data_IF_958645518439
#
_entry.id   IF_958645518439
#
_cell.length_a   1.000
_cell.length_b   1.000
_cell.length_c   1.000
_cell.angle_alpha   90.00
_cell.angle_beta   90.00
_cell.angle_gamma   90.00
#
_symmetry.space_group_name_H-M   'P 1'
#
loop_
_entity.id
_entity.type
_entity.pdbx_description
1 polymer ?
#
# COMPACT_ATOMS: atom_id res chain seq x y z
N UNK A 1 7.42 -15.61 4.66
CA UNK A 1 6.56 -14.93 3.81
C UNK A 1 7.27 -13.84 3.82
N UNK A 2 7.78 -13.05 2.77
CA UNK A 2 8.77 -11.89 3.03
C UNK A 2 8.47 -10.70 2.39
N UNK A 3 8.87 -9.48 3.18
CA UNK A 3 8.31 -8.24 1.79
C UNK A 3 9.82 -7.87 2.00
N UNK A 4 10.14 -6.90 0.60
CA UNK A 4 11.21 -6.62 0.59
C UNK A 4 10.97 -4.82 -0.16
N UNK A 5 11.95 -3.72 0.66
CA UNK A 5 11.71 -2.66 -0.61
C UNK A 5 12.41 -2.53 -1.57
N UNK A 6 11.70 -2.79 -3.10
CA UNK A 6 11.98 -2.98 -4.50
C UNK A 6 12.20 -1.62 -4.76
N UNK A 7 11.81 -0.96 -4.70
CA UNK A 7 12.47 0.74 -4.86
C UNK A 7 12.23 1.66 -3.78
N UNK A 8 13.38 2.67 -3.61
CA UNK A 8 12.98 3.52 -3.05
C UNK A 8 13.91 5.29 -3.67
N UNK A 9 13.41 6.47 -3.67
CA UNK A 9 13.85 7.57 -4.33
C UNK A 9 14.02 8.19 -2.94
N UNK A 10 15.70 8.82 -2.63
CA UNK A 10 15.88 9.68 -1.42
C UNK A 10 15.04 10.94 -1.71
N UNK A 11 15.23 11.44 -3.00
CA UNK A 11 14.52 12.85 -3.23
C UNK A 11 13.39 12.87 -3.02
N UNK A 12 12.45 12.21 -2.95
CA UNK A 12 11.17 11.72 -2.64
C UNK A 12 10.83 11.79 -0.42
N UNK A 13 11.68 11.55 -0.02
CA UNK A 13 12.00 11.58 1.32
C UNK A 13 10.93 12.74 1.77
N UNK A 14 10.25 12.14 3.21
CA UNK A 14 9.64 13.22 3.26
C UNK A 14 10.40 14.03 4.13
N UNK A 15 10.10 15.75 4.32
CA UNK A 15 10.72 16.50 4.75
C UNK A 15 11.56 15.89 6.16
N UNK A 16 12.46 16.31 6.76
CA UNK A 16 13.56 15.67 7.41
C UNK A 16 13.45 14.17 7.84
N UNK A 17 12.63 13.66 7.16
CA UNK A 17 13.60 12.40 7.24
C UNK A 17 14.94 11.83 5.98
N UNK A 18 15.46 11.09 6.72
CA UNK A 18 16.64 10.56 6.10
C UNK A 18 16.47 8.71 5.69
N UNK A 19 17.85 8.17 5.10
CA UNK A 19 17.69 6.91 4.99
C UNK A 19 17.84 6.81 6.14
N UNK A 20 18.61 7.15 7.51
CA UNK A 20 18.97 6.10 8.83
C UNK A 20 18.10 6.49 9.56
N UNK A 21 16.60 6.86 9.41
CA UNK A 21 15.19 6.86 10.13
C UNK A 21 15.00 5.74 9.94
N UNK A 22 14.22 5.74 11.15
CA UNK A 22 13.14 4.32 11.01
C UNK A 22 12.41 4.06 9.85
N UNK A 23 12.11 2.98 9.07
CA UNK A 23 10.85 2.81 8.23
C UNK A 23 9.64 3.37 8.76
N UNK A 24 9.50 2.73 10.17
CA UNK A 24 7.98 3.05 10.85
C UNK A 24 7.87 4.99 11.14
N UNK A 25 9.11 5.56 11.08
CA UNK A 25 8.90 6.77 11.71
C UNK A 25 8.24 8.02 10.11
N UNK A 26 9.41 7.36 9.04
CA UNK A 26 9.32 7.59 7.75
C UNK A 26 7.80 7.82 6.84
N UNK A 27 7.29 6.55 7.12
CA UNK A 27 5.87 6.35 7.23
C UNK A 27 4.58 7.26 8.02
N UNK A 28 4.96 7.35 9.21
CA UNK A 28 4.27 8.07 10.04
C UNK A 28 4.35 9.70 9.51
N UNK A 29 5.31 10.18 8.74
CA UNK A 29 5.44 11.31 8.61
C UNK A 29 5.08 11.29 6.92
N UNK A 30 5.12 10.50 6.41
CA UNK A 30 4.69 10.44 5.01
C UNK A 30 3.30 10.41 4.73
N UNK A 31 2.30 9.86 5.80
CA UNK A 31 0.48 10.12 6.45
C UNK A 31 0.56 11.38 6.43
N UNK A 32 1.26 12.47 7.63
CA UNK A 32 1.07 13.61 7.39
C UNK A 32 1.15 14.54 6.26
N UNK A 33 2.29 14.45 5.82
CA UNK A 33 3.06 15.60 4.94
C UNK A 33 2.94 15.29 3.84
N UNK A 34 3.11 13.59 2.96
CA UNK A 34 3.60 13.16 1.70
C UNK A 34 4.61 12.89 1.06
N UNK A 35 5.07 12.88 0.05
CA UNK A 35 6.31 13.10 -0.38
C UNK A 35 6.89 14.38 -0.55
N UNK A 36 8.07 14.85 -0.53
CA UNK A 36 8.69 15.47 -0.34
C UNK A 36 9.05 16.52 -1.91
N UNK A 37 9.04 17.43 -2.26
CA UNK A 37 9.07 18.13 -3.59
C UNK A 37 8.09 19.47 -4.12
N UNK A 38 8.49 20.36 -5.34
CA UNK A 38 7.56 20.82 -5.47
C UNK A 38 6.37 20.37 -6.34
N UNK A 39 5.31 21.11 -5.47
CA UNK A 39 3.53 21.10 -5.70
C UNK A 39 3.13 21.16 -7.43
N UNK A 40 3.22 19.73 -7.58
CA UNK A 40 2.48 19.11 -8.82
C UNK A 40 1.10 19.66 -8.85
N UNK A 41 -0.01 20.49 -9.99
CA UNK A 41 -1.65 20.69 -9.53
C UNK A 41 -1.81 19.44 -9.71
N UNK A 42 -1.93 18.24 -9.20
CA UNK A 42 -2.25 16.77 -9.34
C UNK A 42 -3.81 16.59 -9.29
N UNK A 43 -4.60 16.01 -10.04
CA UNK A 43 -5.99 15.99 -9.74
C UNK A 43 -6.19 14.70 -8.40
N UNK A 44 -7.01 14.80 -7.95
CA UNK A 44 -7.65 14.04 -7.18
C UNK A 44 -8.24 12.58 -7.78
N UNK A 45 -7.68 11.39 -7.25
CA UNK A 45 -7.71 10.27 -7.96
C UNK A 45 -8.27 9.07 -7.26
N UNK A 46 -8.95 8.07 -7.43
CA UNK A 46 -9.11 7.30 -6.71
C UNK A 46 -10.37 6.00 -7.77
N UNK A 47 -9.69 5.30 -8.21
CA UNK A 47 -9.53 4.37 -9.05
C UNK A 47 -8.81 2.61 -9.62
N UNK A 48 -10.02 1.80 -10.44
CA UNK A 48 -9.72 0.63 -10.78
C UNK A 48 -8.31 0.80 -12.08
N UNK A 49 -7.05 0.21 -12.41
CA UNK A 49 -6.55 0.52 -13.83
C UNK A 49 -6.25 -1.30 -14.18
N UNK A 50 -5.99 -1.43 -15.52
CA UNK A 50 -5.67 -2.45 -16.25
C UNK A 50 -6.46 -3.13 -16.30
N UNK A 51 -8.04 -3.12 -15.97
CA UNK A 51 -9.24 -3.99 -15.81
C UNK A 51 -10.95 -2.99 -15.73
N UNK A 52 -11.49 -3.14 -15.17
CA UNK A 52 -13.15 -2.62 -15.06
C UNK A 52 -12.68 -1.52 -13.89
N UNK A 53 -14.23 -1.03 -14.03
CA UNK A 53 -14.71 0.34 -12.92
C UNK A 53 -14.60 -0.54 -11.06
N UNK A 54 -14.79 -1.36 -10.85
CA UNK A 54 -14.37 -2.36 -9.91
C UNK A 54 -13.58 -3.47 -9.48
N UNK A 55 -12.68 -3.36 -10.69
CA UNK A 55 -11.63 -4.69 -10.81
C UNK A 55 -10.69 -4.27 -11.46
N UNK A 56 -8.91 -4.64 -10.88
CA UNK A 56 -8.17 -4.23 -11.75
C UNK A 56 -7.12 -5.08 -11.41
N UNK A 57 -6.03 -4.73 -12.29
CA UNK A 57 -4.64 -5.13 -11.43
C UNK A 57 -3.50 -3.90 -11.22
N UNK A 58 -4.36 -2.67 -10.81
CA UNK A 58 -4.00 -1.94 -10.15
C UNK A 58 -5.08 -0.78 -9.39
N UNK A 59 -5.24 -0.43 -8.12
CA UNK A 59 -5.66 0.25 -7.77
C UNK A 59 -5.22 1.33 -6.98
N UNK A 60 -4.97 2.76 -7.73
CA UNK A 60 -4.72 3.86 -7.29
C UNK A 60 -5.42 4.92 -6.80
N UNK A 61 -5.06 5.69 -5.35
CA UNK A 61 -5.66 6.57 -4.96
C UNK A 61 -4.21 7.86 -5.00
N UNK A 62 -4.87 9.10 -4.58
CA UNK A 62 -4.28 10.14 -4.62
C UNK A 62 -5.41 10.98 -3.12
N UNK A 63 -4.45 11.63 -2.37
CA UNK A 63 -5.55 12.20 -1.19
C UNK A 63 -5.80 13.64 -1.65
N UNK A 64 -7.06 14.35 -1.17
CA UNK A 64 -7.51 15.65 -1.37
C UNK A 64 -7.26 16.51 0.19
N UNK A 65 -6.43 16.03 1.15
CA UNK A 65 -6.26 16.21 2.70
C UNK A 65 -5.14 16.57 2.47
N UNK A 66 -4.07 15.50 2.43
CA UNK A 66 -2.85 15.85 2.35
C UNK A 66 -2.26 16.10 1.01
N UNK A 67 -1.40 16.78 0.79
CA UNK A 67 -0.83 17.14 -0.66
C UNK A 67 -0.07 15.67 -0.80
N UNK A 68 0.40 15.30 -1.66
CA UNK A 68 1.74 14.27 -2.35
C UNK A 68 1.14 13.13 -1.41
N UNK A 69 0.04 13.03 -0.98
CA UNK A 69 -0.41 11.37 -0.53
C UNK A 69 -0.81 10.99 -1.75
N UNK A 70 -0.40 9.89 -2.21
CA UNK A 70 -0.75 8.83 -2.96
C UNK A 70 -0.29 7.40 -2.69
N UNK A 71 -1.02 6.53 -3.24
CA UNK A 71 -0.56 5.21 -3.48
C UNK A 71 -1.22 4.34 -4.56
N UNK A 72 0.00 3.37 -4.81
CA UNK A 72 -0.65 2.44 -6.05
C UNK A 72 -0.29 0.94 -5.32
N UNK A 73 -1.89 0.25 -5.23
CA UNK A 73 -1.69 -1.21 -5.04
C UNK A 73 -2.08 -2.07 -6.06
N UNK A 74 -0.75 -3.21 -6.14
CA UNK A 74 -0.88 -4.01 -7.36
C UNK A 74 -0.91 -5.57 -7.45
N UNK A 75 -1.80 -6.11 -8.11
CA UNK A 75 -2.18 -7.22 -8.17
C UNK A 75 -3.57 -7.73 -8.64
N UNK A 76 -4.17 -8.45 -7.90
CA UNK A 76 -5.83 -8.67 -9.03
C UNK A 76 -6.66 -8.21 -8.07
N UNK A 77 -7.10 -7.14 -7.74
CA UNK A 77 -8.09 -6.32 -7.05
C UNK A 77 -9.66 -6.30 -7.52
N UNK A 78 -10.04 -6.23 -6.49
CA UNK A 78 -11.91 -6.50 -6.51
C UNK A 78 -12.01 -5.33 -5.68
N UNK A 79 -13.23 -4.46 -5.81
CA UNK A 79 -14.09 -4.10 -4.83
C UNK A 79 -15.34 -4.48 -5.28
N UNK A 80 -16.10 -4.79 -3.88
CA UNK A 80 -17.80 -5.09 -3.68
C UNK A 80 -18.69 -3.74 -4.09
N UNK A 81 -19.44 -3.50 -4.51
CA UNK A 81 -20.09 -2.43 -4.50
C UNK A 81 -21.51 -2.24 -5.27
N UNK A 82 -22.31 -2.91 -4.20
CA UNK A 82 -23.68 -3.18 -5.01
C UNK A 82 -24.32 -1.66 -5.39
N UNK A 83 -25.22 -1.90 -6.15
CA UNK A 83 -25.90 -2.98 -7.28
C UNK A 83 -24.73 -3.63 -8.08
N UNK A 84 -23.71 -2.76 -8.39
CA UNK A 84 -22.85 -2.04 -10.13
C UNK A 84 -22.04 -3.26 -9.73
N UNK A 85 -21.20 -3.80 -8.33
CA UNK A 85 -20.19 -5.09 -8.76
C UNK A 85 -20.91 -6.01 -7.21
N UNK A 86 -20.12 -7.37 -7.36
CA UNK A 86 -20.38 -7.77 -6.07
C UNK A 86 -19.81 -9.56 -6.46
N UNK A 87 -19.73 -9.81 -5.17
CA UNK A 87 -19.17 -11.78 -5.31
C UNK A 87 -20.18 -12.29 -5.58
N UNK A 88 -20.28 -13.40 -6.02
CA UNK A 88 -21.40 -14.56 -6.22
C UNK A 88 -21.06 -15.18 -4.64
N UNK A 89 -20.62 -15.24 -3.81
CA UNK A 89 -20.51 -15.64 -2.38
C UNK A 89 -21.06 -15.02 -1.72
N UNK A 90 -21.93 -16.44 -0.90
CA UNK A 90 -23.15 -16.31 0.24
C UNK A 90 -22.23 -15.56 1.70
N UNK A 91 -22.98 -14.31 2.36
CA UNK A 91 -22.31 -13.67 3.15
C UNK A 91 -21.05 -12.75 2.89
N UNK A 92 -20.81 -12.61 1.59
CA UNK A 92 -19.88 -11.41 1.20
C UNK A 92 -20.75 -10.09 1.42
N UNK A 93 -19.55 -9.06 2.22
CA UNK A 93 -19.74 -7.60 2.89
C UNK A 93 -19.73 -6.86 1.62
N UNK A 94 -20.67 -5.69 1.56
CA UNK A 94 -20.70 -5.10 0.88
C UNK A 94 -19.52 -4.03 0.98
N UNK A 95 -18.62 -3.03 0.31
CA UNK A 95 -17.91 -2.70 0.47
C UNK A 95 -16.06 -2.81 0.94
N UNK A 96 -16.59 -3.71 0.54
CA UNK A 96 -15.27 -4.48 0.75
C UNK A 96 -13.93 -5.00 -0.56
N UNK A 97 -12.48 -4.14 -0.22
CA UNK A 97 -11.66 -4.88 -1.12
C UNK A 97 -11.19 -6.01 -1.08
N UNK A 98 -11.07 -6.64 -1.93
CA UNK A 98 -10.55 -7.90 -1.89
C UNK A 98 -9.85 -8.70 -3.16
N UNK A 99 -8.85 -9.71 -3.28
CA UNK A 99 -8.23 -10.73 -4.29
C UNK A 99 -6.58 -10.48 -3.83
N UNK A 100 -5.93 -10.16 -4.88
CA UNK A 100 -4.34 -10.58 -4.50
C UNK A 100 -3.77 -9.62 -4.79
N UNK A 101 -2.91 -8.98 -3.60
CA UNK A 101 -2.02 -7.66 -3.70
C UNK A 101 -0.59 -7.99 -3.93
N UNK A 102 0.45 -7.49 -4.81
CA UNK A 102 1.60 -8.67 -4.76
C UNK A 102 2.89 -6.93 -4.53
N UNK A 103 2.13 -6.11 -4.75
CA UNK A 103 3.01 -5.18 -4.03
C UNK A 103 2.00 -3.56 -3.64
N UNK A 104 2.81 -2.69 -2.41
CA UNK A 104 1.80 -1.37 -2.97
C UNK A 104 3.58 -0.44 -3.14
N UNK A 105 3.03 1.10 -4.08
CA UNK A 105 3.97 1.74 -4.17
C UNK A 105 3.15 3.17 -3.38
N UNK A 106 4.07 4.08 -2.57
CA UNK A 106 3.67 4.92 -2.01
C UNK A 106 4.49 6.19 -2.53
N UNK A 107 3.66 7.40 -2.85
CA UNK A 107 3.89 8.14 -4.05
C UNK A 107 3.45 9.71 -3.64
N UNK A 108 3.78 10.75 -4.61
CA UNK A 108 3.50 12.48 -4.71
C UNK A 108 1.87 12.04 -5.22
N UNK A 109 1.56 11.08 -6.30
CA UNK A 109 0.25 11.07 -7.23
C UNK A 109 0.20 9.64 -7.69
N UNK A 110 -0.62 9.87 -8.56
CA UNK A 110 -1.32 8.63 -9.36
C UNK A 110 -1.72 9.62 -11.03
N UNK A 111 -1.41 8.99 -11.86
CA UNK A 111 -1.27 9.47 -13.30
C UNK A 111 -3.09 9.03 -13.62
N UNK A 112 -3.35 9.25 -15.17
CA UNK A 112 -4.75 8.72 -15.81
C UNK A 112 -4.56 7.46 -16.27
N UNK A 113 -3.06 6.90 -15.89
CA UNK A 113 -3.05 4.92 -16.35
C UNK A 113 -3.02 4.37 -15.26
N UNK A 114 -2.97 5.00 -14.06
CA UNK A 114 -2.77 4.26 -12.89
C UNK A 114 -1.09 4.04 -12.54
N UNK A 115 -0.31 4.45 -13.02
CA UNK A 115 1.02 4.98 -12.72
C UNK A 115 1.62 5.72 -11.46
N UNK A 116 2.04 5.21 -10.39
CA UNK A 116 2.84 5.86 -9.66
C UNK A 116 3.59 7.45 -10.17
N UNK A 117 3.09 8.65 -9.60
CA UNK A 117 3.80 9.92 -9.96
C UNK A 117 4.93 10.42 -8.53
N UNK A 118 5.86 10.55 -8.73
CA UNK A 118 7.06 11.14 -7.57
C UNK A 118 7.19 10.03 -6.57
N UNK A 119 7.10 8.41 -7.33
CA UNK A 119 7.37 7.58 -6.51
C UNK A 119 8.27 7.62 -5.52
N UNK A 120 8.18 7.23 -3.76
CA UNK A 120 8.74 7.22 -2.92
C UNK A 120 9.01 5.86 -2.60
N UNK A 121 8.26 4.82 -2.23
CA UNK A 121 8.97 3.53 -1.44
C UNK A 121 7.76 2.23 -2.30
N UNK A 122 8.61 1.75 -2.63
CA UNK A 122 7.51 0.13 -3.15
C UNK A 122 7.97 -0.83 -2.33
N UNK A 123 7.06 -1.44 -2.04
CA UNK A 123 6.94 -2.83 -1.13
C UNK A 123 6.59 -3.76 -2.46
N UNK A 124 7.41 -5.05 -2.26
CA UNK A 124 7.03 -6.06 -2.94
C UNK A 124 7.16 -7.58 -2.10
N UNK A 125 6.11 -8.34 -2.20
CA UNK A 125 5.50 -9.43 -1.59
C UNK A 125 6.22 -10.83 -1.95
N UNK A 126 6.84 -11.50 -1.40
CA UNK A 126 7.52 -12.70 -2.07
C UNK A 126 6.21 -13.69 -2.45
N UNK A 127 5.34 -14.08 -1.68
CA UNK A 127 4.03 -14.80 -1.73
C UNK A 127 2.85 -13.17 -1.38
N UNK A 128 2.21 -13.12 -2.41
CA UNK A 128 1.14 -11.96 -2.26
C UNK A 128 0.41 -12.05 -1.18
N UNK A 129 -0.34 -10.83 -0.76
CA UNK A 129 -1.17 -10.22 0.41
C UNK A 129 -2.50 -10.91 -0.19
N UNK A 130 -3.48 -11.55 0.57
CA UNK A 130 -4.42 -12.57 -0.24
C UNK A 130 -5.47 -11.95 0.74
N UNK A 131 -6.90 -11.52 -0.07
CA UNK A 131 -7.92 -11.09 0.67
C UNK A 131 -9.31 -11.90 0.06
N UNK A 132 -9.34 -13.09 1.05
CA UNK A 132 -10.87 -13.94 0.94
C UNK A 132 -12.02 -12.35 1.17
N UNK A 133 -12.71 -12.44 -0.13
CA UNK A 133 -13.86 -11.72 -0.10
C UNK A 133 -15.06 -12.30 1.10
N UNK A 134 -14.94 -13.44 1.56
CA UNK A 134 -15.96 -13.78 2.60
C UNK A 134 -15.59 -13.54 3.91
N UNK A 135 -14.31 -12.87 4.21
CA UNK A 135 -13.70 -12.64 5.46
C UNK A 135 -14.17 -10.80 5.58
N UNK A 136 -15.14 -10.67 4.21
CA UNK A 136 -15.43 -9.34 4.61
C UNK A 136 -14.65 -8.01 4.57
N UNK A 137 -14.45 -6.86 5.02
CA UNK A 137 -13.75 -5.94 5.76
C UNK A 137 -12.66 -6.18 7.03
N UNK A 138 -12.79 -7.36 7.18
CA UNK A 138 -11.39 -7.76 7.97
C UNK A 138 -10.21 -8.40 7.17
N UNK A 139 -10.79 -8.56 5.80
CA UNK A 139 -9.41 -9.07 5.09
C UNK A 139 -8.47 -8.22 5.18
N UNK A 140 -7.04 -8.69 4.83
CA UNK A 140 -6.00 -7.78 4.91
C UNK A 140 -5.87 -6.94 4.25
N UNK A 141 -5.74 -7.92 2.52
CA UNK A 141 -5.94 -5.93 1.87
C UNK A 141 -7.33 -5.40 1.63
N UNK A 142 -8.34 -5.25 2.20
CA UNK A 142 -9.14 -4.26 2.77
C UNK A 142 -8.79 -3.68 3.86
N UNK A 143 -8.18 -4.16 4.83
CA UNK A 143 -7.30 -3.43 6.18
C UNK A 143 -6.36 -2.58 5.64
N UNK A 144 -5.07 -2.31 4.68
CA UNK A 144 -4.26 -2.00 3.99
C UNK A 144 -4.90 -1.02 2.84
N UNK A 145 -6.05 -1.38 2.42
CA UNK A 145 -6.25 -0.26 1.16
C UNK A 145 -7.10 0.69 1.78
N UNK A 146 -7.76 0.45 2.81
CA UNK A 146 -8.96 1.25 4.05
C UNK A 146 -8.01 2.16 4.35
N UNK A 147 -7.22 1.21 5.20
CA UNK A 147 -6.15 2.33 6.04
C UNK A 147 -5.50 3.15 5.15
N UNK A 148 -4.56 3.08 4.40
CA UNK A 148 -3.92 4.04 2.94
C UNK A 148 -4.71 5.02 2.71
N UNK A 149 -6.36 4.75 2.83
CA UNK A 149 -7.56 5.59 1.45
C UNK A 149 -8.04 6.60 3.01
N UNK A 150 -7.99 6.60 3.83
CA UNK A 150 -8.27 7.33 5.08
C UNK A 150 -7.13 7.57 5.61
N UNK A 151 -6.25 7.96 5.56
CA UNK A 151 -4.80 8.43 5.87
C UNK A 151 -4.16 7.86 7.40
N UNK A 152 -4.16 6.39 7.52
CA UNK A 152 -3.55 6.01 8.30
C UNK A 152 -2.84 4.82 8.03
N UNK A 153 -1.65 4.38 8.44
CA UNK A 153 -0.74 3.84 7.78
C UNK A 153 -0.45 2.46 8.78
N UNK A 154 -0.97 2.48 9.97
CA UNK A 154 -1.13 1.29 10.75
C UNK A 154 -2.65 0.90 10.88
N UNK A 155 -3.49 1.48 9.51
CA UNK A 155 -5.26 0.67 9.74
C UNK A 155 -5.71 1.51 10.31
N UNK A 156 -7.24 1.66 9.90
CA UNK A 156 -8.53 2.39 10.47
C UNK A 156 -9.69 1.37 10.81
N UNK A 157 -9.84 1.20 11.89
CA UNK A 157 -10.97 0.71 12.10
C UNK A 157 -12.51 0.82 12.12
N UNK A 158 -13.06 0.22 10.90
CA UNK A 158 -14.62 0.07 10.37
C UNK A 158 -15.67 -0.01 11.60
N UNK A 159 -15.72 1.19 12.98
CA UNK A 159 -16.25 0.44 13.71
C UNK A 159 -17.89 0.92 13.63
N UNK A 160 -18.19 1.39 12.43
CA UNK A 160 -19.25 1.01 12.26
C UNK A 160 -19.90 -0.22 11.68
N UNK A 161 -19.08 -0.63 10.80
CA UNK A 161 -19.14 -2.22 10.89
C UNK A 161 -18.84 -2.99 11.69
N UNK A 162 -18.27 -2.90 12.69
CA UNK A 162 -17.69 -3.42 13.70
C UNK A 162 -16.53 -4.46 13.48
N UNK A 163 -16.06 -3.93 12.39
CA UNK A 163 -14.52 -4.57 12.14
C UNK A 163 -13.25 -3.64 12.73
N UNK A 164 -12.69 -4.34 13.71
CA UNK A 164 -11.50 -3.72 14.03
C UNK A 164 -10.28 -4.18 12.76
N UNK A 165 -9.25 -2.63 12.74
CA UNK A 165 -8.09 -3.21 11.68
C UNK A 165 -6.95 -4.08 12.58
N UNK A 166 -6.14 -4.77 11.50
CA UNK A 166 -4.81 -6.00 11.80
C UNK A 166 -3.74 -4.81 11.59
N UNK A 167 -4.15 -3.86 11.58
CA UNK A 167 -2.25 -2.69 11.34
C UNK A 167 -2.28 -2.36 10.73
N UNK A 168 -3.10 -2.38 9.31
CA UNK A 168 -2.83 -1.56 8.08
C UNK A 168 -1.33 -2.08 7.07
N UNK A 169 -0.74 -1.30 6.63
CA UNK A 169 0.49 -1.31 6.18
C UNK A 169 1.30 -1.75 6.86
N UNK A 170 1.60 -1.55 8.19
CA UNK A 170 3.03 -1.56 9.72
C UNK A 170 2.18 -2.90 9.49
N UNK A 171 1.11 -3.52 9.90
CA UNK A 171 0.53 -5.31 10.24
C UNK A 171 0.86 -6.10 9.08
N UNK A 172 0.47 -5.69 8.01
CA UNK A 172 1.33 -6.25 6.63
C UNK A 172 2.73 -6.42 6.86
N UNK A 173 3.40 -5.49 6.87
CA UNK A 173 4.85 -5.61 6.65
C UNK A 173 5.48 -6.21 7.75
N UNK A 174 5.39 -6.28 9.32
CA UNK A 174 5.68 -7.18 10.14
C UNK A 174 5.39 -8.39 10.16
N UNK A 175 3.99 -8.65 9.74
CA UNK A 175 3.67 -10.18 9.56
C UNK A 175 4.37 -10.75 8.47
N UNK A 176 4.87 -10.02 7.25
CA UNK A 176 5.71 -10.52 6.41
C UNK A 176 6.92 -10.22 6.65
N UNK A 177 7.89 -10.56 7.83
CA UNK A 177 9.25 -10.28 8.36
C UNK A 177 9.96 -9.16 8.08
N UNK A 178 9.28 -8.11 7.71
CA UNK A 178 10.22 -6.84 7.63
C UNK A 178 9.91 -5.58 9.28
N UNK A 179 11.02 -5.96 10.16
CA UNK A 179 11.55 -4.97 10.92
C UNK A 179 11.22 -3.14 10.73
N UNK A 180 10.63 -2.88 11.07
CA UNK A 180 9.84 -1.44 10.39
C UNK A 180 10.71 -0.50 11.31
N UNK A 181 11.25 -0.94 12.45
CA UNK A 181 12.32 -0.32 13.57
C UNK A 181 13.33 -0.17 13.14
N UNK A 182 13.71 -0.67 12.39
CA UNK A 182 15.28 -0.58 11.10
C UNK A 182 15.40 0.37 10.75
N UNK A 183 16.52 1.18 10.60
CA UNK A 183 16.53 2.17 8.93
C UNK A 183 16.55 1.86 7.96
N UNK A 184 15.94 2.68 7.16
CA UNK A 184 15.06 2.32 5.60
C UNK A 184 16.52 1.97 4.69
N UNK A 185 18.15 2.53 5.24
CA UNK A 185 19.55 1.97 4.43
C UNK A 185 19.44 0.60 4.63
N UNK A 186 19.43 -0.15 6.18
CA UNK A 186 19.81 -1.21 6.38
C UNK A 186 18.94 -1.93 5.95
N UNK A 187 17.36 -1.62 6.06
CA UNK A 187 16.37 -2.62 4.98
C UNK A 187 16.36 -3.02 3.36
N UNK A 188 17.38 -1.84 3.03
CA UNK A 188 17.27 -1.85 1.53
C UNK A 188 18.94 -2.78 1.28
N UNK A 189 19.79 -2.32 1.93
CA UNK A 189 21.08 -2.59 2.22
C UNK A 189 21.15 -4.53 2.35
N UNK A 190 19.81 -5.17 3.65
CA UNK A 190 19.59 -6.42 3.53
C UNK A 190 19.19 -6.99 2.63
N UNK A 191 17.90 -6.49 1.36
CA UNK A 191 17.72 -7.42 0.81
C UNK A 191 18.57 -7.41 -0.45
N UNK A 192 19.42 -6.56 -0.79
CA UNK A 192 21.04 -7.04 -1.68
C UNK A 192 21.49 -7.78 -1.35
N UNK A 193 21.88 -8.14 0.06
CA UNK A 193 22.75 -8.96 0.66
C UNK A 193 22.17 -10.21 0.38
N UNK A 194 20.65 -10.81 0.88
CA UNK A 194 20.03 -11.78 0.05
C UNK A 194 20.53 -12.62 -0.71
N UNK A 195 19.75 -11.41 -2.15
CA UNK A 195 20.06 -11.69 -3.85
C UNK A 195 21.34 -12.30 -3.64
N UNK A 196 22.09 -11.37 -3.51
CA UNK A 196 23.90 -11.52 -4.07
C UNK A 196 24.26 -13.12 -2.78
N UNK A 197 23.66 -13.60 -2.32
CA UNK A 197 24.01 -14.53 -1.35
C UNK A 197 23.32 -15.89 -2.26
N UNK A 198 22.18 -16.09 -2.64
CA UNK A 198 21.08 -16.56 -3.64
C UNK A 198 21.70 -16.66 -5.22
N UNK A 199 22.19 -16.13 -5.45
CA UNK A 199 22.78 -15.85 -6.24
C UNK A 199 24.59 -16.62 -6.59
N UNK A 200 25.07 -16.20 -5.29
CA UNK A 200 26.14 -17.06 -5.00
C UNK A 200 26.11 -18.93 -5.05
N UNK A 201 24.87 -18.83 -4.42
CA UNK A 201 24.80 -20.50 -4.34
C UNK A 201 23.98 -21.35 -5.02
N UNK A 202 23.30 -20.72 -6.17
CA UNK A 202 23.36 -21.50 -7.67
C UNK A 202 23.82 -22.12 -8.09
#
# INVERSE_FOLDING_TARGET
MSVSISFIDESHLPQGVSMEDSLESMLMVFENDGVAGEHTVGKNFGGFFGGGPFSGTDYGYASKNVAHYAFVASGELNYYFPPYSGPKVEGATPHTVWGVLDSITLSGGVDQTGHAVDPLITFTFDLPVYGDVSDGRANDVHDIVWGLMNGHVDGLDDAKAGVMSHGGLFGALAQNDMDISMSIADLVGHNFATETDLALAA
#
